data_IF_550233414372
#
_entry.id   IF_550233414372
#
_cell.length_a   1.000
_cell.length_b   1.000
_cell.length_c   1.000
_cell.angle_alpha   90.00
_cell.angle_beta   90.00
_cell.angle_gamma   90.00
#
_symmetry.space_group_name_H-M   'P 1'
#
loop_
_entity.id
_entity.type
_entity.pdbx_description
1 polymer ?
#
# COMPACT_ATOMS: atom_id res chain seq x y z
N UNK A 1 2.35 44.06 -25.98
CA UNK A 1 3.80 43.07 -25.98
C UNK A 1 3.56 42.52 -25.32
N UNK A 2 2.72 41.26 -25.20
CA UNK A 2 1.97 40.35 -23.99
C UNK A 2 2.89 39.26 -22.99
N UNK A 3 3.25 39.80 -21.70
CA UNK A 3 3.80 39.01 -20.82
C UNK A 3 3.10 37.79 -20.95
N UNK A 4 2.95 36.64 -21.57
CA UNK A 4 2.56 35.65 -21.02
C UNK A 4 2.95 34.55 -19.57
N UNK A 5 1.99 35.26 -18.58
CA UNK A 5 2.78 34.29 -17.52
C UNK A 5 2.77 32.51 -17.72
N UNK A 6 4.31 32.09 -17.15
CA UNK A 6 4.25 31.13 -17.18
C UNK A 6 3.28 30.06 -16.08
N UNK A 7 2.24 29.32 -16.56
CA UNK A 7 1.69 28.50 -15.86
C UNK A 7 2.38 27.31 -14.95
N UNK A 8 2.67 27.76 -13.82
CA UNK A 8 3.06 26.96 -12.74
C UNK A 8 2.65 25.74 -12.70
N UNK A 9 3.63 24.76 -13.12
CA UNK A 9 3.28 23.10 -13.14
C UNK A 9 2.61 22.35 -12.32
N UNK A 10 1.37 21.51 -12.32
CA UNK A 10 0.21 21.47 -11.54
C UNK A 10 1.41 19.98 -11.44
N UNK A 11 1.67 19.98 -9.91
CA UNK A 11 1.73 18.85 -8.73
C UNK A 11 0.46 18.58 -8.48
N UNK A 12 -0.23 19.85 -8.02
CA UNK A 12 -1.14 20.10 -7.55
C UNK A 12 -2.61 18.97 -7.64
N UNK A 13 -2.79 18.97 -9.14
CA UNK A 13 -3.73 18.62 -9.85
C UNK A 13 -4.17 16.97 -9.92
N UNK A 14 -3.28 16.13 -9.78
CA UNK A 14 -3.90 14.64 -9.51
C UNK A 14 -3.85 14.24 -8.15
N UNK A 15 -3.08 14.87 -6.89
CA UNK A 15 -3.48 14.16 -5.85
C UNK A 15 -4.52 15.02 -5.52
N UNK A 16 -5.39 16.52 -5.91
CA UNK A 16 -6.67 16.49 -5.79
C UNK A 16 -7.33 16.09 -6.77
N UNK A 17 -7.31 15.35 -7.56
CA UNK A 17 -8.14 14.36 -8.40
C UNK A 17 -8.53 13.01 -7.59
N UNK A 18 -7.66 12.34 -7.45
CA UNK A 18 -7.56 11.69 -6.75
C UNK A 18 -8.60 11.57 -5.01
N UNK A 19 -7.92 12.86 -4.40
CA UNK A 19 -8.77 12.69 -3.53
C UNK A 19 -10.15 13.72 -3.16
N UNK A 20 -10.46 14.57 -4.16
CA UNK A 20 -11.85 14.59 -4.70
C UNK A 20 -12.73 13.77 -4.93
N UNK A 21 -11.87 12.74 -5.97
CA UNK A 21 -13.21 11.49 -5.92
C UNK A 21 -13.41 10.69 -4.59
N UNK A 22 -12.15 10.59 -3.45
CA UNK A 22 -12.05 9.78 -2.44
C UNK A 22 -13.07 10.45 -1.73
N UNK A 23 -12.82 11.86 -1.38
CA UNK A 23 -14.20 12.57 -0.90
C UNK A 23 -15.66 12.26 -1.20
N UNK A 24 -15.52 12.29 -3.02
CA UNK A 24 -16.79 12.22 -3.28
C UNK A 24 -17.34 10.56 -3.02
N UNK A 25 -16.89 9.70 -2.89
CA UNK A 25 -17.02 8.25 -2.37
C UNK A 25 -17.76 8.16 -1.24
N UNK A 26 -16.82 8.97 -0.20
CA UNK A 26 -17.40 9.31 1.70
C UNK A 26 -18.36 9.95 1.52
N UNK A 27 -18.67 11.11 0.68
CA UNK A 27 -19.56 11.89 1.11
C UNK A 27 -21.38 11.01 0.21
N UNK A 28 -21.10 10.34 -0.47
CA UNK A 28 -21.75 8.91 -0.62
C UNK A 28 -22.22 7.66 0.18
N UNK A 29 -21.43 8.72 1.00
CA UNK A 29 -21.63 7.05 2.18
C UNK A 29 -20.92 5.79 1.42
N UNK A 30 -20.08 5.55 0.99
CA UNK A 30 -19.18 4.56 0.54
C UNK A 30 -17.55 4.48 0.86
N UNK A 31 -17.23 3.54 1.85
CA UNK A 31 -16.17 3.69 1.90
C UNK A 31 -15.09 2.82 0.90
N UNK A 32 -14.28 3.70 0.23
CA UNK A 32 -13.55 3.64 -0.88
C UNK A 32 -12.67 2.02 -1.23
N UNK A 33 -11.71 1.58 0.44
CA UNK A 33 -11.44 0.39 0.70
C UNK A 33 -12.20 -0.46 0.92
N UNK A 34 -13.66 -0.41 1.27
CA UNK A 34 -14.26 -1.92 1.89
C UNK A 34 -14.87 -1.54 0.39
N UNK A 35 -14.13 -2.72 -0.74
CA UNK A 35 -14.94 -3.59 -1.60
C UNK A 35 -15.60 -4.50 -1.51
N UNK A 36 -16.39 -4.76 -2.60
CA UNK A 36 -17.26 -6.07 -2.46
C UNK A 36 -16.57 -7.22 -2.68
N UNK A 37 -14.96 -7.34 -1.35
CA UNK A 37 -14.08 -8.56 -1.42
C UNK A 37 -14.78 -10.31 -1.74
N UNK A 38 -16.28 -10.11 -1.44
CA UNK A 38 -16.55 -11.31 -1.38
C UNK A 38 -17.29 -11.97 -2.74
N UNK A 39 -17.85 -10.36 -3.63
CA UNK A 39 -18.49 -10.42 -5.15
C UNK A 39 -17.84 -10.48 -6.07
N UNK A 40 -16.24 -10.01 -6.14
CA UNK A 40 -15.26 -9.52 -6.94
C UNK A 40 -15.70 -10.82 -7.94
N UNK A 41 -15.62 -10.20 -9.33
CA UNK A 41 -15.13 -11.81 -10.33
C UNK A 41 -13.39 -11.55 -10.68
N UNK A 42 -12.52 -10.82 -9.34
CA UNK A 42 -11.10 -10.55 -9.28
C UNK A 42 -10.71 -11.18 -8.02
N UNK A 43 -9.95 -12.55 -7.89
CA UNK A 43 -9.55 -13.05 -6.58
C UNK A 43 -8.98 -11.90 -5.73
N UNK A 44 -9.34 -11.48 -4.20
CA UNK A 44 -8.57 -11.00 -3.02
C UNK A 44 -6.82 -10.94 -3.63
N UNK A 45 -6.70 -9.75 -3.46
CA UNK A 45 -5.46 -9.41 -3.22
C UNK A 45 -4.78 -7.99 -3.73
N UNK A 46 -3.38 -8.02 -4.37
CA UNK A 46 -2.67 -6.28 -4.22
C UNK A 46 -2.75 -6.31 -6.09
N UNK A 47 -2.60 -5.39 -6.57
CA UNK A 47 -2.61 -4.98 -7.63
C UNK A 47 -0.78 -5.81 -7.99
N UNK A 48 -0.58 -5.60 -9.10
CA UNK A 48 0.60 -6.50 -9.61
C UNK A 48 1.09 -6.22 -10.99
N UNK A 49 2.08 -5.47 -11.07
CA UNK A 49 2.04 -5.29 -12.77
C UNK A 49 2.48 -6.97 -13.33
N UNK A 50 2.34 -6.88 -15.06
CA UNK A 50 2.11 -7.91 -15.06
C UNK A 50 3.48 -8.19 -15.69
N UNK A 51 3.90 -7.44 -16.62
CA UNK A 51 5.49 -7.75 -16.51
C UNK A 51 6.15 -8.10 -15.56
N UNK A 52 6.27 -7.52 -14.44
CA UNK A 52 7.47 -7.37 -13.28
C UNK A 52 7.04 -8.04 -12.23
N UNK A 53 5.88 -8.42 -12.07
CA UNK A 53 4.93 -9.05 -10.65
C UNK A 53 5.45 -8.22 -9.81
N UNK A 54 5.69 -6.70 -9.57
CA UNK A 54 5.87 -5.65 -8.40
C UNK A 54 4.64 -5.56 -8.45
N UNK A 55 4.55 -5.39 -6.54
CA UNK A 55 3.22 -5.07 -6.08
C UNK A 55 3.14 -3.52 -5.96
N UNK A 56 1.68 -3.19 -6.98
CA UNK A 56 1.42 -1.67 -6.56
C UNK A 56 1.55 -1.02 -4.92
N UNK A 57 1.86 -0.20 -4.55
CA UNK A 57 1.78 0.63 -3.35
C UNK A 57 0.54 1.81 -3.10
N UNK A 58 0.36 2.14 -2.26
CA UNK A 58 -0.02 3.56 -1.45
C UNK A 58 -1.52 3.69 -2.60
N UNK A 59 -1.79 4.51 -2.51
CA UNK A 59 -2.46 5.24 -3.38
C UNK A 59 -3.24 4.68 -4.86
N UNK A 60 -2.09 4.50 -5.27
CA UNK A 60 -2.35 3.80 -6.71
C UNK A 60 -3.09 2.15 -6.28
N UNK A 61 -3.01 1.27 -5.17
CA UNK A 61 -3.56 0.35 -4.63
C UNK A 61 -5.13 0.77 -4.97
N UNK A 62 -5.93 1.57 -4.20
CA UNK A 62 -7.08 2.04 -4.03
C UNK A 62 -7.42 2.02 -5.54
N UNK A 63 -6.79 3.51 -6.13
CA UNK A 63 -7.01 3.86 -7.85
C UNK A 63 -7.47 2.50 -8.26
N UNK A 64 -6.81 1.67 -8.37
CA UNK A 64 -6.79 0.28 -9.28
C UNK A 64 -7.76 -0.51 -8.62
N UNK A 65 -8.15 -1.00 -7.51
CA UNK A 65 -8.77 -1.86 -7.31
C UNK A 65 -10.64 -0.96 -7.85
N UNK A 66 -10.71 0.50 -7.40
CA UNK A 66 -11.54 1.14 -7.74
C UNK A 66 -11.92 0.75 -8.94
N UNK A 67 -10.97 0.78 -9.97
CA UNK A 67 -11.45 0.39 -11.21
C UNK A 67 -11.77 -0.78 -11.75
N UNK A 68 -11.10 -1.64 -11.11
CA UNK A 68 -11.09 -3.32 -11.19
C UNK A 68 -12.92 -3.55 -11.29
N UNK A 69 -13.61 -3.15 -9.69
CA UNK A 69 -14.98 -3.23 -9.28
C UNK A 69 -15.61 -2.55 -10.78
N UNK A 70 -15.51 -1.45 -11.07
CA UNK A 70 -16.23 -0.66 -11.79
C UNK A 70 -16.54 -1.41 -13.07
N UNK A 71 -15.26 -2.36 -13.68
CA UNK A 71 -15.40 -2.17 -14.62
C UNK A 71 -15.55 -4.25 -14.74
N UNK A 72 -15.78 -4.35 -13.55
CA UNK A 72 -15.37 -6.04 -13.08
C UNK A 72 -14.76 -6.81 -14.01
N UNK A 73 -13.21 -6.29 -13.43
CA UNK A 73 -12.03 -7.18 -14.42
C UNK A 73 -12.16 -8.02 -13.71
N UNK A 74 -11.52 -9.44 -13.67
CA UNK A 74 -11.10 -10.45 -13.45
C UNK A 74 -9.76 -10.73 -12.99
N UNK A 75 -8.84 -9.98 -13.29
CA UNK A 75 -7.31 -10.06 -12.57
C UNK A 75 -6.63 -8.54 -12.48
N UNK A 76 -6.23 -8.97 -11.03
CA UNK A 76 -5.61 -7.89 -10.77
C UNK A 76 -4.31 -7.62 -10.92
N UNK A 77 -3.99 -7.70 -12.42
CA UNK A 77 -2.78 -7.34 -13.29
C UNK A 77 -2.85 -6.35 -14.65
N UNK A 78 -2.16 -5.70 -13.94
CA UNK A 78 -1.88 -4.03 -14.56
C UNK A 78 -0.73 -3.89 -15.13
N UNK A 79 -0.28 -3.13 -16.71
CA UNK A 79 0.39 -3.14 -17.71
C UNK A 79 0.31 -1.64 -18.38
N UNK A 80 1.27 -1.42 -18.80
CA UNK A 80 1.09 0.04 -19.59
C UNK A 80 1.42 -0.62 -20.84
N UNK A 81 0.87 0.29 -22.36
CA UNK A 81 0.58 -0.10 -23.24
C UNK A 81 2.26 -0.92 -24.17
N UNK A 82 3.39 -0.16 -23.75
CA UNK A 82 3.87 -0.61 -23.88
C UNK A 82 4.83 -1.75 -23.34
N UNK A 83 4.57 -1.85 -22.40
CA UNK A 83 4.38 -3.51 -21.91
C UNK A 83 3.18 -4.40 -22.30
N UNK A 84 2.47 -4.42 -22.60
CA UNK A 84 1.09 -5.01 -24.17
C UNK A 84 2.07 -5.36 -24.74
N UNK A 85 2.69 -4.45 -25.75
CA UNK A 85 3.88 -4.83 -26.75
C UNK A 85 4.75 -5.79 -26.63
N UNK A 86 5.33 -5.32 -25.26
CA UNK A 86 6.65 -6.20 -25.38
C UNK A 86 6.34 -7.83 -25.28
N UNK A 87 4.78 -7.76 -24.66
CA UNK A 87 4.46 -8.97 -24.30
C UNK A 87 3.98 -9.71 -25.10
N UNK A 88 3.86 -8.96 -26.28
CA UNK A 88 3.60 -10.03 -27.72
C UNK A 88 2.23 -9.48 -28.11
N UNK A 89 1.18 -8.88 -26.68
CA UNK A 89 0.09 -8.49 -26.76
C UNK A 89 -0.36 -6.70 -27.35
N UNK A 90 -1.40 -6.62 -27.39
CA UNK A 90 -1.78 -5.29 -27.45
C UNK A 90 -3.21 -5.10 -27.01
N UNK A 91 -3.38 -3.76 -26.38
CA UNK A 91 -4.68 -3.64 -25.83
C UNK A 91 -5.86 -3.19 -26.67
N UNK A 92 -7.02 -3.66 -26.38
CA UNK A 92 -8.06 -3.75 -27.44
C UNK A 92 -8.54 -2.19 -27.72
N UNK A 93 -8.95 -2.03 -28.89
CA UNK A 93 -9.00 -0.69 -29.46
C UNK A 93 -10.29 -0.15 -28.63
N UNK A 94 -10.52 1.03 -28.38
CA UNK A 94 -11.96 1.91 -27.22
C UNK A 94 -11.25 1.61 -25.70
N UNK A 95 -10.56 0.60 -25.43
CA UNK A 95 -10.03 0.79 -23.99
C UNK A 95 -9.34 2.15 -23.26
N UNK A 96 -10.16 2.51 -22.32
CA UNK A 96 -9.57 3.29 -21.46
C UNK A 96 -8.84 3.01 -20.42
N UNK A 97 -7.67 3.50 -20.82
CA UNK A 97 -6.30 3.30 -19.42
C UNK A 97 -6.50 4.17 -17.65
N UNK A 98 -6.01 3.43 -16.95
CA UNK A 98 -6.16 4.10 -15.96
C UNK A 98 -5.13 4.63 -14.94
N UNK A 99 -5.02 5.87 -14.32
CA UNK A 99 -4.36 6.62 -14.81
C UNK A 99 -3.49 6.54 -13.21
N UNK A 100 -2.17 5.96 -12.78
CA UNK A 100 -0.91 5.90 -11.49
C UNK A 100 -0.34 6.87 -11.34
N UNK A 101 0.30 7.13 -10.08
CA UNK A 101 0.94 8.13 -9.79
C UNK A 101 2.20 7.13 -9.14
N UNK A 102 3.43 7.95 -10.15
CA UNK A 102 4.58 7.05 -9.23
C UNK A 102 5.50 8.54 -8.69
N UNK A 103 5.39 8.00 -7.81
CA UNK A 103 6.49 9.65 -6.63
C UNK A 103 7.83 8.76 -6.32
N UNK A 104 8.75 9.73 -6.88
CA UNK A 104 10.31 8.95 -6.26
C UNK A 104 11.05 10.27 -6.07
N UNK A 105 12.04 10.14 -5.40
CA UNK A 105 13.46 11.31 -5.87
C UNK A 105 14.42 11.16 -6.57
N UNK A 106 14.89 12.33 -7.23
CA UNK A 106 16.11 11.89 -7.73
C UNK A 106 17.74 12.85 -7.48
N UNK A 107 18.95 12.83 -8.00
CA UNK A 107 19.63 13.57 -7.29
C UNK A 107 20.43 14.51 -8.95
N UNK A 108 20.20 15.60 -8.76
CA UNK A 108 20.06 16.09 -10.00
C UNK A 108 21.76 15.81 -10.09
N UNK A 109 21.98 15.81 -11.59
CA UNK A 109 23.98 15.50 -11.99
C UNK A 109 23.88 16.67 -12.79
N UNK A 110 23.97 18.05 -12.50
CA UNK A 110 24.70 19.26 -12.69
C UNK A 110 25.46 20.05 -11.95
N UNK A 111 26.74 20.77 -13.14
CA UNK A 111 27.72 21.02 -12.67
C UNK A 111 27.40 22.97 -11.46
N UNK A 112 26.57 23.08 -11.37
CA UNK A 112 26.44 24.99 -10.68
C UNK A 112 25.76 24.80 -9.58
N UNK A 113 24.70 23.86 -9.00
CA UNK A 113 23.89 24.02 -8.10
C UNK A 113 23.39 22.39 -6.81
N UNK A 114 24.86 21.91 -6.68
CA UNK A 114 24.46 20.90 -5.53
C UNK A 114 24.26 21.80 -4.24
N UNK A 115 22.99 21.94 -4.09
CA UNK A 115 22.80 22.82 -2.42
C UNK A 115 23.01 21.57 -1.36
N UNK A 116 23.82 21.16 -1.24
CA UNK A 116 24.33 20.45 0.11
C UNK A 116 22.79 20.85 1.24
N UNK A 117 22.18 19.90 1.65
CA UNK A 117 21.27 20.22 2.86
C UNK A 117 22.13 20.68 4.01
N UNK A 118 21.76 20.87 5.57
CA UNK A 118 22.42 20.98 6.17
C UNK A 118 23.01 20.01 6.88
N UNK A 119 22.99 19.09 6.61
CA UNK A 119 23.77 17.64 7.00
C UNK A 119 25.03 17.19 5.76
N UNK A 120 25.47 17.80 4.73
CA UNK A 120 26.20 18.10 3.96
C UNK A 120 25.78 17.05 2.79
N UNK A 121 24.32 16.43 2.75
CA UNK A 121 23.97 15.19 1.94
C UNK A 121 23.29 15.96 0.80
N UNK A 122 23.33 16.23 -0.80
CA UNK A 122 22.82 16.50 -1.51
C UNK A 122 21.37 16.28 -1.88
N UNK A 123 20.84 17.53 -2.17
CA UNK A 123 19.16 17.56 -1.77
C UNK A 123 18.41 16.91 -3.34
N UNK A 124 17.92 15.98 -2.45
CA UNK A 124 17.17 15.21 -3.25
C UNK A 124 15.84 16.17 -4.05
N UNK A 125 15.40 16.15 -5.23
CA UNK A 125 13.88 16.90 -5.45
C UNK A 125 13.17 15.76 -5.82
N UNK A 126 12.14 16.24 -5.12
CA UNK A 126 10.59 15.33 -5.26
C UNK A 126 10.43 14.94 -6.68
N UNK A 127 9.85 14.23 -7.31
CA UNK A 127 9.16 14.28 -8.56
C UNK A 127 7.64 13.47 -8.77
N UNK A 128 7.14 13.57 -9.08
CA UNK A 128 6.02 13.00 -9.42
C UNK A 128 5.65 12.90 -10.93
N UNK A 129 5.45 11.23 -11.56
CA UNK A 129 5.01 10.97 -13.11
C UNK A 129 3.93 10.19 -12.77
N UNK A 130 2.82 10.61 -14.16
CA UNK A 130 2.02 9.81 -14.21
C UNK A 130 2.24 8.91 -15.21
N UNK A 131 1.73 7.80 -15.05
CA UNK A 131 1.77 6.09 -15.95
C UNK A 131 -0.13 6.15 -16.57
N UNK A 132 -0.25 5.77 -17.47
CA UNK A 132 -1.14 5.21 -17.76
C UNK A 132 -1.19 3.39 -17.89
N UNK A 133 -1.72 2.88 -16.73
CA UNK A 133 -1.55 1.21 -16.85
C UNK A 133 -3.34 0.57 -17.50
N UNK A 134 -3.20 -0.74 -18.27
CA UNK A 134 -4.58 -1.37 -18.73
C UNK A 134 -4.45 -2.53 -17.25
N UNK A 135 -5.62 -3.43 -17.62
CA UNK A 135 -6.10 -4.97 -17.21
C UNK A 135 -5.27 -5.58 -17.81
N UNK A 136 -4.78 -6.38 -18.08
CA UNK A 136 -4.23 -7.64 -18.69
C UNK A 136 -6.04 -7.80 -19.61
N UNK A 137 -7.09 -8.08 -18.33
CA UNK A 137 -8.64 -8.30 -19.26
C UNK A 137 -8.45 -7.07 -20.48
N UNK A 138 -8.28 -5.76 -20.40
CA UNK A 138 -8.39 -5.55 -21.80
C UNK A 138 -7.07 -5.50 -22.90
N UNK A 139 -6.80 -6.96 -22.46
CA UNK A 139 -5.44 -6.56 -23.88
C UNK A 139 -6.10 -8.19 -24.58
N UNK A 140 -5.46 -8.25 -25.55
CA UNK A 140 -5.22 -9.61 -26.57
C UNK A 140 -3.97 -9.86 -26.83
N UNK A 141 -4.01 -11.42 -26.80
CA UNK A 141 -2.43 -11.90 -27.69
C UNK A 141 -1.37 -11.95 -26.35
N UNK A 142 -1.52 -11.48 -24.92
CA UNK A 142 -0.60 -11.25 -24.48
C UNK A 142 -0.12 -12.73 -23.54
N UNK A 143 1.63 -13.10 -23.65
CA UNK A 143 2.25 -13.76 -23.58
C UNK A 143 2.79 -13.67 -22.29
N UNK A 144 3.22 -15.01 -21.47
CA UNK A 144 4.00 -14.65 -20.38
C UNK A 144 4.02 -14.27 -19.16
N UNK A 145 2.15 -13.98 -19.41
CA UNK A 145 1.31 -13.47 -18.37
C UNK A 145 1.17 -14.48 -17.17
N UNK A 146 2.22 -14.44 -16.05
CA UNK A 146 1.51 -15.96 -15.11
C UNK A 146 -0.05 -16.15 -14.70
N UNK A 147 -0.19 -16.91 -14.30
CA UNK A 147 -1.59 -17.15 -13.71
C UNK A 147 -1.95 -16.81 -12.46
N UNK A 148 -2.82 -16.16 -12.77
CA UNK A 148 -3.63 -15.41 -11.16
C UNK A 148 -3.39 -16.06 -10.08
N UNK A 149 -2.81 -15.85 -8.78
CA UNK A 149 -2.67 -16.63 -7.81
C UNK A 149 -3.68 -17.24 -7.53
N UNK A 150 -4.44 -18.88 -7.28
CA UNK A 150 -5.63 -19.26 -6.90
C UNK A 150 -5.72 -18.80 -4.99
N UNK A 151 -6.87 -17.75 -5.45
CA UNK A 151 -7.67 -17.61 -3.80
C UNK A 151 -8.26 -18.64 -3.09
N UNK A 152 -7.93 -19.15 -2.02
CA UNK A 152 -9.05 -19.94 -1.74
C UNK A 152 -9.63 -19.58 -0.13
N UNK A 153 -10.74 -19.82 0.05
CA UNK A 153 -11.84 -19.46 1.51
C UNK A 153 -11.79 -20.81 2.25
N UNK A 154 -10.80 -21.63 2.10
CA UNK A 154 -11.16 -23.40 2.49
C UNK A 154 -10.09 -23.23 3.73
N UNK A 155 -10.89 -22.76 5.50
CA UNK A 155 -10.20 -22.12 6.62
C UNK A 155 -9.05 -23.30 7.07
N UNK A 156 -9.29 -24.65 6.47
CA UNK A 156 -8.43 -25.46 6.96
C UNK A 156 -6.90 -25.20 6.25
N UNK A 157 -7.30 -24.09 4.93
CA UNK A 157 -5.65 -23.76 4.27
C UNK A 157 -5.28 -22.47 4.76
N UNK A 158 -6.47 -21.38 5.50
CA UNK A 158 -6.31 -20.24 6.00
C UNK A 158 -5.60 -20.13 7.11
N UNK A 159 -6.49 -20.62 8.07
CA UNK A 159 -6.07 -20.70 9.39
C UNK A 159 -4.81 -20.83 9.85
N UNK A 160 -3.78 -22.18 9.45
CA UNK A 160 -2.87 -22.30 10.01
C UNK A 160 -1.31 -20.96 9.18
N UNK A 161 -2.00 -20.37 8.39
CA UNK A 161 -1.20 -19.37 7.62
C UNK A 161 -1.48 -18.10 8.70
N UNK A 162 -2.66 -18.11 8.68
CA UNK A 162 -2.84 -16.83 9.62
C UNK A 162 -2.17 -17.04 11.21
N UNK A 163 -2.17 -18.23 11.64
CA UNK A 163 -1.14 -18.52 12.64
C UNK A 163 0.48 -18.55 12.68
N UNK A 164 0.56 -19.10 11.38
CA UNK A 164 1.63 -19.26 11.44
C UNK A 164 2.36 -17.48 11.25
N UNK A 165 1.51 -16.46 10.50
CA UNK A 165 1.32 -15.27 10.24
C UNK A 165 2.08 -14.48 11.59
N UNK A 166 0.77 -14.87 12.56
CA UNK A 166 0.83 -14.65 13.74
C UNK A 166 2.36 -14.47 14.70
N UNK A 167 2.31 -16.06 14.81
CA UNK A 167 3.73 -16.37 15.41
C UNK A 167 5.15 -15.84 14.51
N UNK A 168 5.57 -15.81 13.44
CA UNK A 168 6.75 -15.30 12.51
C UNK A 168 6.49 -13.53 12.70
N UNK A 169 5.25 -12.87 13.46
CA UNK A 169 5.25 -11.34 13.79
C UNK A 169 6.21 -10.97 14.68
N UNK A 170 5.99 -11.79 15.64
CA UNK A 170 7.18 -12.02 17.16
C UNK A 170 6.67 -11.43 18.28
N UNK A 171 4.72 -10.71 18.01
CA UNK A 171 4.48 -9.27 18.77
C UNK A 171 3.95 -10.49 19.98
N UNK A 172 4.26 -9.91 20.92
CA UNK A 172 3.24 -10.50 22.66
C UNK A 172 1.76 -10.02 22.57
N UNK A 173 1.35 -11.30 22.52
CA UNK A 173 -0.17 -11.43 22.22
C UNK A 173 -1.10 -12.20 23.35
N UNK A 174 -1.47 -11.12 24.54
CA UNK A 174 -2.44 -11.84 25.43
C UNK A 174 -3.78 -11.89 25.58
N UNK A 175 -3.76 -13.03 25.83
CA UNK A 175 -5.34 -13.67 25.46
C UNK A 175 -6.57 -13.81 26.44
N UNK A 176 -7.56 -12.03 26.41
CA UNK A 176 -8.27 -12.19 28.01
C UNK A 176 -9.42 -11.02 27.75
N UNK A 177 -10.34 -10.38 28.76
CA UNK A 177 -11.01 -9.34 28.99
C UNK A 177 -11.77 -9.40 27.77
N UNK A 178 -12.22 -8.38 27.12
CA UNK A 178 -13.73 -7.99 26.81
C UNK A 178 -13.41 -6.96 25.52
N UNK A 179 -11.63 -6.52 24.85
CA UNK A 179 -11.51 -5.40 23.92
C UNK A 179 -9.92 -6.27 23.81
N UNK A 180 -10.18 -5.55 22.21
CA UNK A 180 -9.22 -5.77 21.32
C UNK A 180 -8.02 -4.47 21.02
N UNK A 181 -7.01 -4.46 21.07
CA UNK A 181 -5.99 -3.41 21.26
C UNK A 181 -4.59 -3.97 20.80
N UNK A 182 -3.94 -2.91 20.29
CA UNK A 182 -2.12 -2.91 20.70
C UNK A 182 -2.00 -1.51 21.42
N UNK A 183 -1.46 -2.06 22.76
CA UNK A 183 -0.86 -0.84 23.52
C UNK A 183 0.69 -0.49 23.46
N UNK A 184 0.31 0.31 22.68
CA UNK A 184 1.56 0.76 22.17
C UNK A 184 2.97 1.23 23.51
N UNK A 185 2.51 1.31 24.80
CA UNK A 185 3.18 1.89 25.83
C UNK A 185 3.81 1.02 26.07
N UNK A 186 3.92 -0.28 25.90
CA UNK A 186 3.40 -1.66 26.84
C UNK A 186 4.02 -2.90 26.24
N UNK A 187 4.04 -2.19 24.81
CA UNK A 187 4.22 -3.07 22.99
C UNK A 187 3.93 -4.36 23.27
N UNK A 188 2.24 -4.62 24.05
CA UNK A 188 1.31 -5.88 23.56
C UNK A 188 0.32 -5.77 22.75
N UNK A 189 -0.20 -6.92 22.03
CA UNK A 189 -1.53 -6.77 21.50
C UNK A 189 -2.66 -7.87 23.16
N UNK A 190 -3.55 -7.00 22.92
CA UNK A 190 -4.75 -7.55 24.02
C UNK A 190 -5.36 -8.04 22.88
N UNK A 191 -6.22 -8.98 23.34
CA UNK A 191 -7.30 -9.79 22.06
C UNK A 191 -8.14 -10.60 23.35
N UNK A 192 -9.47 -10.47 22.96
CA UNK A 192 -10.59 -11.30 23.66
C UNK A 192 -10.47 -13.00 23.18
N UNK A 193 -10.94 -14.30 24.27
CA UNK A 193 -10.91 -15.21 24.09
C UNK A 193 -11.79 -15.78 22.74
N UNK A 194 -11.21 -16.41 21.91
CA UNK A 194 -12.09 -16.64 20.58
C UNK A 194 -13.03 -16.70 20.87
N UNK A 195 -14.12 -17.90 21.99
CA UNK A 195 -14.93 -18.58 22.55
C UNK A 195 -15.86 -17.08 22.50
N UNK A 196 -15.45 -15.96 22.62
CA UNK A 196 -16.23 -14.59 22.60
C UNK A 196 -16.91 -13.71 21.35
N UNK A 197 -16.34 -14.12 19.76
CA UNK A 197 -16.72 -14.27 18.73
C UNK A 197 -18.04 -14.97 18.13
N UNK A 198 -18.36 -13.99 17.86
CA UNK A 198 -19.61 -15.03 16.71
C UNK A 198 -19.46 -15.55 15.72
N UNK A 199 -18.47 -15.48 14.96
CA UNK A 199 -17.54 -16.56 14.16
C UNK A 199 -16.04 -16.49 14.66
N UNK A 200 -16.03 -18.14 14.73
CA UNK A 200 -14.21 -18.12 15.26
C UNK A 200 -13.09 -17.76 14.44
N UNK A 201 -13.56 -17.17 12.98
CA UNK A 201 -12.68 -16.54 11.95
C UNK A 201 -12.78 -15.52 12.12
N UNK A 202 -13.18 -14.99 13.15
CA UNK A 202 -13.38 -13.29 13.26
C UNK A 202 -11.95 -12.70 14.39
N UNK A 203 -12.29 -13.96 14.91
CA UNK A 203 -11.11 -14.16 15.82
C UNK A 203 -9.34 -13.22 15.40
N UNK A 204 -8.69 -14.08 14.04
CA UNK A 204 -7.94 -14.10 13.24
C UNK A 204 -8.12 -12.54 12.57
N UNK A 205 -8.97 -11.89 11.81
CA UNK A 205 -9.44 -10.97 11.64
C UNK A 205 -8.57 -9.88 12.67
N UNK A 206 -9.48 -9.80 13.46
CA UNK A 206 -8.78 -8.77 14.73
C UNK A 206 -7.70 -8.87 15.12
N UNK A 207 -6.93 -10.12 15.10
CA UNK A 207 -5.82 -9.95 15.75
C UNK A 207 -4.81 -9.71 14.84
N UNK A 208 -5.52 -9.96 13.80
CA UNK A 208 -4.43 -9.21 12.36
C UNK A 208 -4.52 -7.47 11.88
N UNK A 209 -5.69 -7.31 12.35
CA UNK A 209 -5.92 -5.73 12.45
C UNK A 209 -5.12 -5.16 13.50
N UNK A 210 -5.19 -5.83 14.86
CA UNK A 210 -4.11 -5.13 15.66
C UNK A 210 -2.63 -5.39 15.32
N UNK A 211 -2.30 -6.29 14.69
CA UNK A 211 -0.95 -6.47 14.00
C UNK A 211 -0.49 -5.49 13.02
N UNK A 212 -1.34 -4.57 12.44
CA UNK A 212 -1.00 -3.82 11.44
C UNK A 212 -0.99 -2.25 12.15
N UNK A 213 -1.35 -2.14 13.57
CA UNK A 213 -1.23 -1.20 14.33
C UNK A 213 0.31 -1.52 15.21
N UNK A 214 0.38 -3.02 15.31
CA UNK A 214 1.91 -3.14 15.67
C UNK A 214 3.09 -3.11 14.71
N UNK A 215 2.66 -3.47 13.50
CA UNK A 215 3.73 -3.12 12.58
C UNK A 215 4.05 -1.78 12.53
N UNK A 216 2.93 -1.09 12.21
CA UNK A 216 2.92 0.58 12.44
C UNK A 216 4.20 1.02 12.59
N UNK A 217 4.19 0.55 14.32
CA UNK A 217 4.89 1.58 15.05
C UNK A 217 6.53 0.79 14.57
N UNK A 218 6.87 -0.02 14.26
CA UNK A 218 8.12 -0.91 13.65
C UNK A 218 8.23 -0.53 12.91
N UNK A 219 7.84 -0.12 11.37
CA UNK A 219 7.98 0.28 9.94
C UNK A 219 7.68 1.59 9.84
N UNK A 220 7.09 2.54 10.41
CA UNK A 220 7.19 3.56 10.13
C UNK A 220 8.52 4.32 10.99
N UNK A 221 9.16 5.51 10.48
CA UNK A 221 9.65 6.26 11.90
C UNK A 221 9.06 7.44 12.49
N UNK A 222 8.94 6.79 13.74
CA UNK A 222 7.86 7.69 14.70
C UNK A 222 9.55 8.58 14.85
N UNK A 223 9.34 10.05 14.09
CA UNK A 223 10.24 10.88 14.46
C UNK A 223 10.73 11.44 16.00
N UNK A 224 11.96 10.51 16.28
CA UNK A 224 12.91 12.02 17.37
C UNK A 224 12.06 11.73 18.72
N UNK A 225 11.47 10.33 19.31
CA UNK A 225 10.95 10.39 20.80
C UNK A 225 11.45 9.34 21.75
N UNK A 226 11.80 8.22 21.14
CA UNK A 226 12.90 7.42 21.72
C UNK A 226 14.18 7.01 21.66
N UNK A 227 15.12 8.64 21.86
CA UNK A 227 16.30 8.06 22.02
C UNK A 227 16.61 7.89 23.29
N UNK A 228 16.53 6.78 24.26
CA UNK A 228 17.40 6.26 25.15
C UNK A 228 17.93 7.11 26.41
N UNK A 229 17.25 7.96 27.28
CA UNK A 229 18.58 8.17 28.38
C UNK A 229 19.24 7.03 28.65
N UNK A 230 19.85 6.47 27.85
CA UNK A 230 21.23 5.85 28.46
C UNK A 230 21.82 6.63 29.39
N UNK A 231 21.22 6.68 31.10
CA UNK A 231 22.66 7.65 31.48
C UNK A 231 23.49 5.96 32.08
N UNK A 232 24.53 5.32 31.55
CA UNK A 232 25.55 4.47 31.87
C UNK A 232 26.45 5.39 32.14
N UNK A 233 27.24 5.77 33.31
CA UNK A 233 28.42 5.44 34.11
C UNK A 233 28.85 5.91 34.86
N UNK A 234 30.04 5.31 35.52
CA UNK A 234 29.99 5.61 36.98
C UNK A 234 31.00 7.10 37.51
N UNK A 235 30.81 7.74 38.21
CA UNK A 235 32.03 7.85 38.82
C UNK A 235 32.61 7.70 39.94
N UNK A 236 33.88 7.03 39.53
CA UNK A 236 34.75 7.01 40.65
C UNK A 236 35.71 7.52 40.43
N UNK A 237 35.99 7.64 41.84
CA UNK A 237 37.75 7.85 42.56
C UNK A 237 37.87 9.40 43.14
N UNK A 238 38.29 9.31 44.76
CA UNK A 238 39.19 9.94 45.24
C UNK A 238 39.28 10.86 46.09
N UNK A 239 38.74 10.94 47.15
CA UNK A 239 39.80 11.86 48.32
C UNK A 239 38.70 12.24 49.70
#
# INVERSE_FOLDING_TARGET
MGYQAKTTRTGATLYSEVTDRIIAQLEEGTLPWVLPWDSGTAPPGLPRNAGTGRRYSGINVLILWARLFERGYGSQRWLTYRQAQALGGNVRKGEQGTTVCYADRFTPKGQDEATFGPDGEPRQVAFLKRFTVFNVDQCEGLEGVAPAPVTTWNEAIIIPRAEALIEASGADIHIGGNQAFYAPQDDYIAVPRAEQYFEPINWYRTVLHELGHYAARRIMPHGCAERQISADQPCESSA
#
